data_IF_658071272490
#
_entry.id   IF_658071272490
#
_cell.length_a   1.000
_cell.length_b   1.000
_cell.length_c   1.000
_cell.angle_alpha   90.00
_cell.angle_beta   90.00
_cell.angle_gamma   90.00
#
_symmetry.space_group_name_H-M   'P 1'
#
loop_
_entity.id
_entity.type
_entity.pdbx_description
1 polymer ?
#
# COMPACT_ATOMS: atom_id res chain seq x y z
N UNK A 1 5.19 -7.48 -46.16
CA UNK A 1 5.57 -7.13 -45.12
C UNK A 1 5.27 -5.99 -44.04
N UNK A 2 5.51 -6.47 -42.98
CA UNK A 2 5.12 -6.02 -41.44
C UNK A 2 3.92 -5.26 -41.06
N UNK A 3 2.32 -5.80 -40.91
CA UNK A 3 1.95 -4.83 -39.71
C UNK A 3 2.34 -5.62 -38.28
N UNK A 4 2.96 -4.50 -37.86
CA UNK A 4 3.25 -4.81 -36.24
C UNK A 4 3.66 -4.13 -35.50
N UNK A 5 2.82 -2.70 -35.97
CA UNK A 5 3.77 -1.58 -34.52
C UNK A 5 2.51 -1.10 -33.79
N UNK A 6 1.11 -1.16 -33.66
CA UNK A 6 -0.14 -0.84 -33.00
C UNK A 6 0.02 -0.88 -31.84
N UNK A 7 0.25 -2.01 -31.73
CA UNK A 7 -0.44 -2.90 -29.81
C UNK A 7 0.81 -2.47 -28.86
N UNK A 8 1.88 -1.69 -29.08
CA UNK A 8 2.64 -1.26 -27.84
C UNK A 8 2.68 0.02 -27.52
N UNK A 9 2.21 0.76 -28.22
CA UNK A 9 1.87 2.15 -27.74
C UNK A 9 0.58 2.51 -27.51
N UNK A 10 -0.31 1.87 -27.24
CA UNK A 10 -1.67 1.34 -26.16
C UNK A 10 -1.40 0.97 -25.11
N UNK A 11 -0.01 -0.43 -24.73
CA UNK A 11 0.68 -0.99 -23.13
C UNK A 11 1.26 0.65 -22.88
N UNK A 12 1.92 1.19 -23.17
CA UNK A 12 2.21 2.03 -22.76
C UNK A 12 1.70 3.41 -22.10
N UNK A 13 0.50 3.45 -22.65
CA UNK A 13 -0.59 4.62 -22.50
C UNK A 13 -1.07 4.08 -21.50
N UNK A 14 -1.39 2.61 -21.41
CA UNK A 14 -2.60 1.96 -20.15
C UNK A 14 -1.49 1.85 -18.95
N UNK A 15 0.04 1.35 -19.24
CA UNK A 15 0.74 1.32 -17.88
C UNK A 15 0.97 2.78 -17.29
N UNK A 16 1.40 3.61 -18.22
CA UNK A 16 1.90 5.54 -17.77
C UNK A 16 0.11 5.94 -17.17
N UNK A 17 -1.20 5.59 -17.35
CA UNK A 17 -2.32 6.03 -16.54
C UNK A 17 -2.13 4.67 -15.19
N UNK A 18 -2.07 3.28 -15.75
CA UNK A 18 -2.13 2.72 -14.02
C UNK A 18 -1.29 3.12 -12.89
N UNK A 19 0.12 3.73 -13.60
CA UNK A 19 1.11 4.46 -12.45
C UNK A 19 0.24 5.02 -11.80
N UNK A 20 -0.38 6.28 -12.87
CA UNK A 20 -0.91 7.63 -12.36
C UNK A 20 -1.67 7.42 -11.34
N UNK A 21 -3.17 6.42 -11.60
CA UNK A 21 -3.76 6.27 -10.85
C UNK A 21 -2.96 5.59 -9.27
N UNK A 22 -2.32 4.74 -9.53
CA UNK A 22 -1.40 4.50 -7.97
C UNK A 22 -0.55 5.44 -7.11
N UNK A 23 -0.27 6.40 -8.28
CA UNK A 23 0.41 7.45 -7.60
C UNK A 23 -0.41 8.36 -6.74
N UNK A 24 -1.72 9.17 -7.28
CA UNK A 24 -2.90 9.54 -6.95
C UNK A 24 -3.66 8.76 -5.58
N UNK A 25 -3.79 7.37 -5.76
CA UNK A 25 -4.17 6.60 -4.52
C UNK A 25 -3.24 6.36 -3.44
N UNK A 26 -1.68 6.77 -3.71
CA UNK A 26 -0.93 6.55 -2.84
C UNK A 26 -0.47 8.10 -2.20
N UNK A 27 -0.29 8.94 -2.39
CA UNK A 27 -0.79 10.16 -2.09
C UNK A 27 -1.78 10.99 -1.59
N UNK A 28 -3.37 10.33 -1.48
CA UNK A 28 -4.23 10.33 -1.02
C UNK A 28 -4.17 9.50 0.50
N UNK A 29 -3.87 7.72 0.59
CA UNK A 29 -3.31 7.49 1.76
C UNK A 29 -2.19 8.13 2.67
N UNK A 30 -1.01 8.95 1.82
CA UNK A 30 0.14 9.77 2.30
C UNK A 30 -0.43 11.44 3.55
N UNK A 31 -1.94 11.36 3.29
CA UNK A 31 -2.46 12.69 3.25
C UNK A 31 -3.99 12.39 4.11
N UNK A 32 -3.85 10.89 4.30
CA UNK A 32 -4.95 10.90 5.00
C UNK A 32 -4.85 9.39 5.71
N UNK A 33 -4.10 9.88 7.05
CA UNK A 33 -4.01 8.79 7.91
C UNK A 33 -5.09 8.00 8.52
N UNK A 34 -6.03 8.75 8.41
CA UNK A 34 -7.58 8.50 8.98
C UNK A 34 -8.45 7.33 8.27
N UNK A 35 -7.86 7.12 6.80
CA UNK A 35 -8.44 6.08 6.24
C UNK A 35 -8.27 4.34 7.02
N UNK A 36 -6.77 4.34 8.15
CA UNK A 36 -6.34 3.42 8.73
C UNK A 36 -7.13 3.19 9.96
N UNK A 37 -8.16 4.06 10.59
CA UNK A 37 -8.60 3.80 11.59
C UNK A 37 -10.24 2.25 11.61
N UNK A 38 -10.65 2.44 12.75
CA UNK A 38 -11.71 1.49 13.19
C UNK A 38 -12.58 0.80 12.08
N UNK A 39 -13.06 2.07 10.94
CA UNK A 39 -13.92 1.59 10.04
C UNK A 39 -13.53 0.19 9.14
N UNK A 40 -11.75 -0.06 9.03
CA UNK A 40 -11.37 -0.89 8.25
C UNK A 40 -10.85 -2.45 8.49
N UNK A 41 -11.23 -2.46 9.63
CA UNK A 41 -11.65 -3.97 10.53
C UNK A 41 -12.72 -5.02 9.55
N UNK A 42 -13.69 -4.13 9.09
CA UNK A 42 -14.58 -4.84 8.83
C UNK A 42 -14.29 -5.47 6.72
N UNK A 43 -13.27 -4.51 6.51
CA UNK A 43 -12.73 -4.81 5.08
C UNK A 43 -12.22 -6.11 4.94
N UNK A 44 -11.58 -6.62 6.05
CA UNK A 44 -10.94 -8.25 5.86
C UNK A 44 -11.01 -8.49 6.93
N UNK A 45 -11.85 -9.26 7.52
CA UNK A 45 -11.87 -9.76 9.09
C UNK A 45 -11.38 -10.70 9.01
N UNK A 46 -10.64 -11.20 8.57
CA UNK A 46 -9.64 -12.46 8.85
C UNK A 46 -7.97 -12.03 8.83
N UNK A 47 -7.62 -10.95 8.45
CA UNK A 47 -6.62 -10.42 8.47
C UNK A 47 -6.39 -9.92 9.59
N UNK A 48 -7.76 -8.44 9.89
CA UNK A 48 -7.64 -8.30 11.08
C UNK A 48 -7.86 -8.95 12.44
N UNK A 49 -8.57 -10.43 12.53
CA UNK A 49 -8.34 -11.70 13.53
C UNK A 49 -6.89 -11.28 13.87
N UNK A 50 -5.94 -12.07 12.81
CA UNK A 50 -4.79 -12.43 13.09
C UNK A 50 -3.30 -11.50 13.14
N UNK A 51 -3.90 -9.89 12.81
CA UNK A 51 -2.41 -9.09 13.11
C UNK A 51 -2.99 -8.42 14.28
N UNK A 52 -4.40 -8.25 14.05
CA UNK A 52 -4.38 -7.23 15.66
C UNK A 52 -5.36 -7.70 16.90
N UNK A 53 -6.70 -8.68 16.21
CA UNK A 53 -7.45 -9.02 17.51
C UNK A 53 -6.73 -10.64 18.74
N UNK A 54 -5.61 -11.40 17.54
CA UNK A 54 -4.43 -12.05 18.63
C UNK A 54 -3.55 -11.24 19.63
N UNK A 55 -3.27 -9.77 19.62
CA UNK A 55 -2.49 -9.12 20.28
C UNK A 55 -3.30 -8.28 21.15
N UNK A 56 -4.58 -8.36 21.07
CA UNK A 56 -5.21 -7.40 22.09
C UNK A 56 -5.89 -8.59 23.13
N UNK A 57 -5.58 -8.15 24.32
CA UNK A 57 -6.16 -8.15 25.64
C UNK A 57 -7.69 -8.46 25.94
N UNK A 58 -7.90 -9.37 26.92
CA UNK A 58 -9.34 -9.50 27.09
C UNK A 58 -9.77 -8.05 27.47
N UNK A 59 -9.35 -7.59 28.27
CA UNK A 59 -9.67 -5.98 28.43
C UNK A 59 -10.03 -5.08 27.53
N UNK A 60 -9.53 -5.05 26.28
CA UNK A 60 -9.25 -4.24 25.35
C UNK A 60 -10.16 -4.91 24.99
N UNK A 61 -10.55 -5.82 24.48
CA UNK A 61 -11.72 -6.60 23.62
C UNK A 61 -13.17 -6.36 24.26
N UNK A 62 -13.23 -6.30 25.64
CA UNK A 62 -14.28 -6.04 26.44
C UNK A 62 -14.37 -4.86 26.24
N UNK A 63 -13.67 -3.69 25.93
CA UNK A 63 -13.93 -2.45 25.81
C UNK A 63 -14.46 -2.13 24.52
N UNK A 64 -13.35 -3.12 23.56
CA UNK A 64 -14.15 -2.68 22.25
C UNK A 64 -15.32 -3.36 21.91
N UNK A 65 -16.07 -4.30 22.40
CA UNK A 65 -16.86 -5.23 22.56
C UNK A 65 -18.20 -4.35 22.94
N UNK A 66 -17.69 -3.10 24.20
CA UNK A 66 -18.65 -2.36 24.65
C UNK A 66 -18.94 -1.11 24.06
N UNK A 67 -18.34 -0.49 23.30
CA UNK A 67 -18.15 0.90 22.39
C UNK A 67 -19.16 0.10 20.79
N UNK A 68 -19.14 -0.94 20.54
CA UNK A 68 -18.98 -1.91 19.52
C UNK A 68 -20.96 -1.85 19.90
N UNK A 69 -21.13 -2.09 21.01
CA UNK A 69 -22.44 -2.98 21.27
C UNK A 69 -22.59 -4.44 20.88
N UNK A 70 -24.01 -4.92 21.32
CA UNK A 70 -23.87 -6.13 21.11
C UNK A 70 -24.20 -6.41 19.58
N UNK A 71 -24.59 -5.44 18.21
CA UNK A 71 -25.04 -5.90 17.32
C UNK A 71 -23.59 -5.53 16.40
N UNK A 72 -23.03 -4.33 16.97
CA UNK A 72 -21.88 -4.42 16.37
C UNK A 72 -20.98 -5.54 16.01
N UNK A 73 -20.98 -6.29 18.01
CA UNK A 73 -20.09 -7.81 17.67
C UNK A 73 -21.02 -8.72 16.99
N UNK A 74 -22.22 -8.73 17.00
CA UNK A 74 -22.61 -9.51 16.30
C UNK A 74 -22.50 -9.72 14.54
N UNK A 75 -22.15 -8.46 14.05
CA UNK A 75 -21.87 -7.80 12.78
C UNK A 75 -20.64 -8.57 12.27
N UNK A 76 -19.82 -7.81 13.34
CA UNK A 76 -18.38 -8.81 13.14
C UNK A 76 -18.10 -10.28 12.92
N UNK A 77 -19.02 -10.87 14.13
CA UNK A 77 -18.40 -12.09 14.13
C UNK A 77 -19.71 -13.01 12.65
N UNK A 78 -20.35 -12.57 12.28
CA UNK A 78 -21.34 -13.03 11.05
C UNK A 78 -20.18 -12.94 9.59
N UNK A 79 -19.65 -11.51 9.69
CA UNK A 79 -18.83 -11.06 8.44
C UNK A 79 -17.39 -11.99 8.79
N UNK A 80 -17.23 -12.35 9.86
CA UNK A 80 -15.96 -13.19 10.10
C UNK A 80 -16.17 -14.50 9.38
N UNK A 81 -17.54 -15.44 10.17
CA UNK A 81 -17.79 -16.65 9.88
C UNK A 81 -18.14 -16.90 8.20
N UNK A 82 -19.26 -15.64 7.44
CA UNK A 82 -18.87 -15.69 5.80
C UNK A 82 -17.41 -15.76 5.06
N UNK A 83 -16.54 -14.55 6.00
CA UNK A 83 -15.01 -14.46 5.06
C UNK A 83 -14.37 -16.02 5.36
N UNK A 84 -14.75 -16.40 6.53
CA UNK A 84 -14.09 -18.19 6.44
C UNK A 84 -14.66 -19.08 5.55
N UNK A 85 -15.51 -19.10 5.15
CA UNK A 85 -16.16 -19.78 4.43
C UNK A 85 -16.11 -19.69 3.00
N UNK A 86 -15.90 -17.94 2.57
CA UNK A 86 -15.66 -17.89 1.00
C UNK A 86 -14.22 -18.08 1.26
N UNK A 87 -12.67 -18.27 1.98
CA UNK A 87 -11.87 -18.64 1.79
C UNK A 87 -11.69 -20.24 1.88
N UNK A 88 -12.69 -20.67 2.26
CA UNK A 88 -12.70 -22.84 2.17
C UNK A 88 -13.07 -22.47 0.53
N UNK A 89 -14.42 -21.52 -0.14
CA UNK A 89 -14.42 -22.01 -1.33
C UNK A 89 -13.77 -21.60 -2.57
N UNK A 90 -13.01 -20.77 -2.15
CA UNK A 90 -11.63 -20.11 -2.50
C UNK A 90 -10.17 -19.57 -2.29
N UNK A 91 -9.87 -20.88 -2.37
CA UNK A 91 -8.27 -20.51 -1.64
C UNK A 91 -7.45 -19.73 -2.18
N UNK A 92 -7.20 -18.48 -1.98
CA UNK A 92 -6.37 -17.41 -2.75
C UNK A 92 -4.51 -17.84 -1.98
N UNK A 93 -4.03 -18.15 -3.17
CA UNK A 93 -2.62 -18.81 -3.12
C UNK A 93 -1.99 -17.43 -2.21
N UNK A 94 -2.80 -16.51 -2.58
CA UNK A 94 -1.80 -14.98 -1.86
C UNK A 94 -1.91 -14.76 -1.13
N UNK A 95 -3.24 -15.53 -0.46
CA UNK A 95 -3.43 -14.80 1.13
C UNK A 95 -2.89 -15.87 2.35
N UNK A 96 -2.09 -14.92 3.29
CA UNK A 96 -1.58 -15.93 4.63
C UNK A 96 -1.89 -16.80 5.35
N UNK A 97 -2.98 -17.06 5.13
CA UNK A 97 -4.41 -17.96 5.39
C UNK A 97 -5.06 -18.87 4.72
N UNK A 98 -4.75 -20.57 4.46
CA UNK A 98 -5.92 -21.43 4.19
C UNK A 98 -6.71 -21.79 5.59
N UNK A 99 -7.53 -21.90 4.76
CA UNK A 99 -8.51 -22.34 5.92
C UNK A 99 -8.78 -23.90 4.97
N UNK A 100 -8.69 -24.87 6.57
CA UNK A 100 -9.52 -26.60 6.19
C UNK A 100 -10.91 -26.75 6.80
N UNK A 101 -11.61 -27.30 6.08
CA UNK A 101 -12.70 -28.51 6.95
C UNK A 101 -12.04 -29.45 7.53
N UNK A 102 -12.31 -29.54 9.09
CA UNK A 102 -11.84 -30.42 9.98
C UNK A 102 -12.43 -31.42 9.81
N UNK A 103 -12.31 -32.36 10.90
CA UNK A 103 -13.00 -33.98 10.53
C UNK A 103 -14.02 -33.94 10.99
N UNK A 104 -14.55 -32.97 11.80
CA UNK A 104 -15.79 -32.22 12.82
C UNK A 104 -16.38 -31.59 12.32
N UNK A 105 -16.00 -31.24 10.80
CA UNK A 105 -16.67 -29.99 10.62
C UNK A 105 -16.11 -28.58 10.56
N UNK A 106 -15.47 -28.36 11.58
CA UNK A 106 -15.12 -26.99 11.99
C UNK A 106 -14.24 -26.51 10.63
N UNK A 107 -14.09 -25.60 11.02
CA UNK A 107 -13.57 -24.38 9.76
C UNK A 107 -11.90 -23.91 10.72
N UNK A 108 -10.99 -24.93 10.49
CA UNK A 108 -9.60 -24.38 10.93
C UNK A 108 -8.79 -23.66 10.06
N UNK A 109 -8.65 -22.60 10.92
CA UNK A 109 -7.39 -22.12 10.25
C UNK A 109 -5.59 -22.67 10.08
N UNK A 110 -5.42 -23.15 9.02
CA UNK A 110 -3.74 -23.65 8.77
C UNK A 110 -2.97 -22.50 8.75
N UNK A 111 -1.95 -22.11 9.91
CA UNK A 111 -1.09 -21.20 10.10
C UNK A 111 0.18 -21.27 8.80
N UNK A 112 0.55 -20.74 7.75
CA UNK A 112 1.69 -20.46 7.62
C UNK A 112 2.62 -19.65 8.41
N UNK A 113 3.59 -19.92 8.29
CA UNK A 113 4.42 -19.53 9.43
C UNK A 113 5.10 -18.07 9.73
N UNK A 114 4.16 -17.60 9.00
CA UNK A 114 4.17 -15.05 9.18
C UNK A 114 3.60 -14.94 9.99
N UNK A 115 4.02 -15.57 11.21
CA UNK A 115 2.88 -14.90 12.75
C UNK A 115 3.88 -13.38 12.70
N UNK A 116 3.50 -11.93 13.01
CA UNK A 116 4.09 -11.27 13.60
C UNK A 116 4.56 -11.31 15.07
N UNK A 117 5.94 -11.09 15.65
CA UNK A 117 6.21 -11.09 16.94
C UNK A 117 5.54 -10.34 18.15
N UNK A 118 4.98 -8.91 17.38
CA UNK A 118 4.25 -8.22 18.23
C UNK A 118 2.80 -6.97 17.94
N UNK A 119 2.90 -6.65 18.71
CA UNK A 119 0.97 -5.65 18.20
C UNK A 119 1.60 -4.74 17.35
N UNK A 120 2.86 -4.13 17.42
CA UNK A 120 3.31 -2.96 16.70
C UNK A 120 3.87 -3.81 15.26
N UNK A 121 4.69 -4.67 15.09
CA UNK A 121 4.59 -5.44 14.01
C UNK A 121 3.15 -5.62 12.69
N UNK A 122 2.76 -6.35 13.88
CA UNK A 122 0.92 -6.51 13.60
C UNK A 122 0.44 -5.59 12.69
N UNK A 123 0.17 -4.24 13.29
CA UNK A 123 -0.21 -3.09 13.35
C UNK A 123 0.03 -2.82 12.13
N UNK A 124 1.51 -2.71 11.64
CA UNK A 124 2.61 -2.00 10.44
C UNK A 124 2.13 -3.05 9.30
N UNK A 125 2.58 -4.09 9.55
CA UNK A 125 1.81 -5.31 8.52
C UNK A 125 0.36 -5.37 8.01
N UNK A 126 -0.82 -5.12 9.15
CA UNK A 126 -2.01 -4.95 8.66
C UNK A 126 -2.96 -3.59 7.88
N UNK A 127 -1.85 -2.37 8.51
CA UNK A 127 -1.76 -0.93 7.48
C UNK A 127 -1.10 -1.34 6.02
N UNK A 128 0.06 -2.04 5.85
CA UNK A 128 1.35 -2.51 4.67
C UNK A 128 -0.36 -3.32 3.43
N UNK A 129 -0.58 -4.23 4.54
CA UNK A 129 -1.54 -4.80 3.47
C UNK A 129 -3.03 -3.82 3.37
N UNK A 130 -3.25 -3.63 3.92
CA UNK A 130 -4.85 -2.73 3.63
C UNK A 130 -4.28 -1.36 2.52
N UNK A 131 -3.20 -0.80 2.97
CA UNK A 131 -2.61 0.29 2.06
C UNK A 131 -2.54 -0.85 0.62
N UNK A 132 -1.69 -1.65 0.37
CA UNK A 132 -1.70 -2.44 -1.04
C UNK A 132 -3.32 -3.01 -1.49
N UNK A 133 -3.93 -3.11 -0.73
CA UNK A 133 -5.52 -3.66 -1.40
C UNK A 133 -6.35 -1.95 -1.65
N UNK A 134 -5.77 -0.97 -0.80
CA UNK A 134 -6.58 0.21 -1.89
C UNK A 134 -5.87 1.10 -2.66
N UNK A 135 -4.27 0.72 -3.06
CA UNK A 135 -3.60 0.86 -4.04
C UNK A 135 -4.10 0.10 -5.26
N UNK A 136 -4.29 -0.93 -5.18
CA UNK A 136 -5.47 -2.24 -6.33
C UNK A 136 -6.18 -1.66 -6.63
N UNK A 137 -7.34 -1.05 -5.66
CA UNK A 137 -8.77 -0.77 -6.03
C UNK A 137 -9.53 -2.07 -5.46
N UNK A 138 -9.16 -2.77 -4.74
CA UNK A 138 -10.12 -3.69 -3.96
C UNK A 138 -10.90 -3.33 -2.42
N UNK A 139 -10.60 -2.09 -2.34
CA UNK A 139 -11.74 -1.67 -1.37
C UNK A 139 -13.26 -1.39 -2.20
N UNK A 140 -14.14 -2.17 -1.44
CA UNK A 140 -15.11 -1.86 -2.06
C UNK A 140 -16.21 -0.34 -1.69
N UNK A 141 -16.10 -0.03 -0.29
CA UNK A 141 -16.75 0.94 0.63
C UNK A 141 -16.13 2.30 0.19
N UNK A 142 -15.03 2.69 -0.38
CA UNK A 142 -14.36 3.93 -1.07
C UNK A 142 -14.75 3.86 -2.48
N UNK A 143 -15.28 5.13 -2.23
CA UNK A 143 -15.39 6.03 -3.95
C UNK A 143 -14.11 5.93 -4.38
N UNK A 144 -13.21 5.46 -4.95
CA UNK A 144 -12.40 5.94 -5.82
C UNK A 144 -12.18 6.70 -7.05
N UNK A 145 -13.36 7.22 -7.42
CA UNK A 145 -13.50 8.28 -8.53
C UNK A 145 -12.96 9.41 -8.13
N UNK A 146 -13.19 10.09 -6.86
CA UNK A 146 -12.49 10.72 -5.89
C UNK A 146 -11.26 10.83 -6.14
N UNK A 147 -10.55 10.09 -6.11
CA UNK A 147 -9.62 9.82 -6.33
C UNK A 147 -8.53 9.98 -7.51
N UNK A 148 -9.47 8.75 -8.13
CA UNK A 148 -8.66 8.14 -9.51
C UNK A 148 -8.42 9.37 -10.75
N UNK A 149 -9.62 10.37 -10.77
CA UNK A 149 -10.01 11.40 -11.87
C UNK A 149 -9.93 12.91 -10.89
N UNK A 150 -9.38 13.08 -9.84
CA UNK A 150 -8.26 14.15 -9.50
C UNK A 150 -7.52 14.19 -9.63
N UNK A 151 -6.98 15.55 -10.56
CA UNK A 151 -5.74 15.80 -10.54
C UNK A 151 -4.93 16.82 -9.08
N UNK A 152 -5.99 16.92 -7.99
CA UNK A 152 -5.26 17.01 -6.76
C UNK A 152 -4.31 16.42 -6.42
N UNK A 153 -4.77 15.39 -6.39
CA UNK A 153 -4.07 13.72 -6.04
C UNK A 153 -2.34 14.07 -7.42
N UNK A 154 -2.56 14.19 -7.98
CA UNK A 154 -0.93 14.33 -8.86
C UNK A 154 -0.24 15.03 -8.25
N UNK A 155 0.90 14.40 -8.35
CA UNK A 155 2.10 15.09 -7.41
C UNK A 155 3.23 15.75 -8.78
N UNK A 156 2.75 17.32 -8.42
CA UNK A 156 3.71 17.92 -9.21
C UNK A 156 4.75 18.17 -8.86
N UNK A 157 5.28 17.78 -7.50
CA UNK A 157 7.08 17.81 -7.28
C UNK A 157 7.36 16.70 -7.50
N UNK A 158 6.72 15.26 -7.46
CA UNK A 158 7.80 14.08 -8.25
C UNK A 158 7.62 14.04 -9.99
N UNK A 159 6.64 14.82 -10.60
CA UNK A 159 6.75 14.97 -11.99
C UNK A 159 8.07 16.09 -12.11
N UNK A 160 8.15 16.86 -11.19
CA UNK A 160 9.02 17.86 -11.89
C UNK A 160 10.38 16.96 -11.52
N UNK A 161 10.88 16.16 -10.49
CA UNK A 161 11.36 15.44 -9.79
C UNK A 161 12.31 14.40 -10.90
N UNK A 162 11.29 14.11 -11.61
CA UNK A 162 11.20 12.94 -12.47
C UNK A 162 11.81 13.13 -13.80
N UNK A 163 10.82 14.94 -14.22
CA UNK A 163 11.74 15.34 -15.39
C UNK A 163 13.27 15.77 -15.47
N UNK A 164 13.73 16.18 -14.07
CA UNK A 164 14.85 16.85 -13.59
C UNK A 164 15.90 15.30 -13.56
N UNK A 165 15.58 14.34 -13.08
CA UNK A 165 16.48 13.19 -13.13
C UNK A 165 16.68 12.63 -14.73
N UNK A 166 15.31 12.71 -15.39
CA UNK A 166 15.47 12.93 -16.85
C UNK A 166 16.41 13.47 -17.98
N UNK A 167 16.82 14.90 -16.80
CA UNK A 167 17.34 16.45 -17.53
C UNK A 167 18.60 15.64 -17.57
N UNK A 168 19.20 15.29 -16.29
CA UNK A 168 20.62 15.31 -15.76
C UNK A 168 21.26 13.68 -15.94
N UNK A 169 20.42 12.60 -16.19
CA UNK A 169 20.64 11.86 -16.91
C UNK A 169 21.10 11.37 -18.34
N UNK A 170 20.76 12.71 -18.96
CA UNK A 170 21.24 12.94 -20.35
C UNK A 170 21.67 13.63 -20.76
N UNK A 171 22.62 14.63 -19.75
CA UNK A 171 23.31 15.24 -19.91
C UNK A 171 24.48 14.92 -19.00
N UNK A 172 25.68 14.91 -20.03
CA UNK A 172 27.15 14.53 -19.92
C UNK A 172 27.97 15.31 -19.02
N UNK A 173 28.46 15.08 -18.05
CA UNK A 173 29.37 16.45 -16.85
C UNK A 173 30.26 17.23 -17.98
N UNK A 174 29.90 18.21 -18.31
CA UNK A 174 31.02 19.30 -18.90
C UNK A 174 31.85 20.10 -18.11
N UNK A 175 33.27 19.88 -17.67
CA UNK A 175 34.23 20.78 -16.80
C UNK A 175 34.63 21.99 -17.38
N UNK A 176 33.70 23.37 -17.05
CA UNK A 176 34.90 24.62 -17.66
C UNK A 176 36.33 24.28 -17.35
N UNK A 177 36.47 24.61 -18.75
CA UNK A 177 37.91 24.80 -19.21
C UNK A 177 38.20 26.11 -19.47
N UNK A 178 39.09 27.18 -18.70
CA UNK A 178 39.21 28.47 -18.97
C UNK A 178 40.31 28.40 -20.41
N UNK A 179 40.56 29.58 -20.82
CA UNK A 179 40.77 30.17 -22.37
C UNK A 179 42.63 29.36 -21.97
N UNK A 180 43.17 28.66 -21.17
CA UNK A 180 44.41 28.86 -21.04
C UNK A 180 44.74 26.91 -20.95
N UNK A 181 43.87 26.13 -21.29
CA UNK A 181 43.66 24.99 -21.19
C UNK A 181 44.00 24.28 -20.02
N UNK A 182 44.09 24.71 -19.08
CA UNK A 182 44.03 24.17 -17.42
C UNK A 182 42.59 23.72 -17.22
N UNK A 183 42.98 22.67 -17.07
CA UNK A 183 41.12 21.98 -16.14
C UNK A 183 41.22 22.71 -14.53
N UNK A 184 40.39 23.40 -14.73
CA UNK A 184 39.90 23.91 -12.90
C UNK A 184 38.92 22.86 -12.84
N UNK A 185 39.49 21.92 -11.83
CA UNK A 185 38.58 21.41 -10.89
C UNK A 185 38.08 22.23 -10.04
N UNK A 186 36.94 21.81 -9.59
CA UNK A 186 36.00 23.40 -8.97
C UNK A 186 36.67 23.27 -7.53
N UNK A 187 36.83 24.65 -7.36
CA UNK A 187 37.46 25.29 -6.45
C UNK A 187 36.70 25.25 -5.19
N UNK A 188 37.39 24.26 -4.70
CA UNK A 188 36.20 24.38 -3.47
C UNK A 188 37.19 25.16 -1.99
N UNK A 189 36.89 26.65 -2.17
CA UNK A 189 36.72 27.65 -1.83
C UNK A 189 35.31 27.62 -0.53
N UNK A 190 35.14 26.63 0.01
CA UNK A 190 34.19 26.41 1.04
C UNK A 190 35.08 27.20 2.32
N UNK A 191 34.58 28.19 2.56
CA UNK A 191 34.88 29.23 3.47
C UNK A 191 35.04 28.52 5.02
N UNK A 192 35.69 27.67 4.99
CA UNK A 192 35.70 27.04 6.53
C UNK A 192 36.83 27.74 7.42
N UNK A 193 36.35 29.15 8.08
CA UNK A 193 37.37 30.19 8.87
C UNK A 193 37.61 29.07 10.13
N UNK A 194 38.51 28.51 10.48
CA UNK A 194 38.54 27.93 11.66
C UNK A 194 39.16 28.75 12.37
N UNK A 195 37.98 28.79 13.58
CA UNK A 195 38.07 30.03 14.90
C UNK A 195 38.43 29.25 16.47
#
# INVERSE_FOLDING_TARGET
MKQRRAGGRDDASLRAHRIRVKNRRKRYLDMHPEYFDSGLELADPLLYDRLIRRFQTPAEREAEGRAKGYSGVLEADLLRSEAKMQALRHPDPNVTISYRRGQNGEIVAEERDEVPASKEEGMKRWRDDMGQRFLRGEDKDFDYAEVDESEEWDDRQLEEREKQEVYFDAETPTWIVDEKGAEKGPSCETGLQDF
#
